data_IF_728895215375
#
_entry.id   IF_728895215375
#
_cell.length_a   1.000
_cell.length_b   1.000
_cell.length_c   1.000
_cell.angle_alpha   90.00
_cell.angle_beta   90.00
_cell.angle_gamma   90.00
#
_symmetry.space_group_name_H-M   'P 1'
#
loop_
_entity.id
_entity.type
_entity.pdbx_description
1 polymer ?
#
# COMPACT_ATOMS: atom_id res chain seq x y z
N UNK A 1 5.97 11.33 20.06
CA UNK A 1 6.10 11.41 18.45
C UNK A 1 6.52 10.67 18.08
N UNK A 2 5.65 9.47 17.37
CA UNK A 2 5.43 8.36 16.24
C UNK A 2 7.04 8.20 15.35
N UNK A 3 7.95 7.66 15.32
CA UNK A 3 8.84 7.85 14.34
C UNK A 3 8.45 7.18 12.77
N UNK A 4 8.11 8.45 12.10
CA UNK A 4 7.49 8.09 10.32
C UNK A 4 8.66 6.86 10.17
N UNK A 5 7.46 5.22 10.00
CA UNK A 5 7.98 4.25 9.50
C UNK A 5 8.17 4.31 7.94
N UNK A 6 9.24 4.57 7.35
CA UNK A 6 9.60 4.36 5.69
C UNK A 6 9.84 3.06 5.14
N UNK A 7 8.77 2.51 4.34
CA UNK A 7 8.87 1.13 3.80
C UNK A 7 10.23 1.34 2.38
N UNK A 8 11.13 0.97 2.14
CA UNK A 8 11.78 0.74 1.21
C UNK A 8 11.67 -0.18 -0.10
N UNK A 9 11.37 0.07 -1.01
CA UNK A 9 11.61 -1.02 -2.39
C UNK A 9 12.52 -1.54 -2.98
N UNK A 10 12.89 -2.64 -2.98
CA UNK A 10 13.91 -3.23 -4.01
C UNK A 10 12.96 -3.66 -4.72
N UNK A 11 12.86 -3.07 -5.86
CA UNK A 11 12.74 -3.84 -7.17
C UNK A 11 12.93 -5.04 -7.92
N UNK A 12 14.43 -4.74 -8.06
CA UNK A 12 15.25 -5.71 -8.61
C UNK A 12 15.08 -7.05 -8.02
N UNK A 13 14.76 -7.38 -6.42
CA UNK A 13 14.26 -8.51 -5.68
C UNK A 13 12.56 -8.49 -5.65
N UNK A 14 12.20 -7.97 -6.15
CA UNK A 14 10.21 -8.28 -6.14
C UNK A 14 10.08 -9.42 -7.26
N UNK A 15 10.21 -10.63 -7.05
CA UNK A 15 9.80 -11.06 -7.85
C UNK A 15 8.42 -11.55 -8.38
N UNK A 16 7.40 -11.22 -7.67
CA UNK A 16 5.75 -10.64 -8.36
C UNK A 16 5.12 -12.04 -7.53
N UNK A 17 5.50 -12.05 -6.63
CA UNK A 17 4.99 -13.40 -5.71
C UNK A 17 3.79 -12.59 -5.15
N UNK A 18 3.11 -12.03 -4.89
CA UNK A 18 1.98 -11.44 -4.14
C UNK A 18 1.45 -11.58 -3.04
N UNK A 19 2.55 -12.09 -2.67
CA UNK A 19 2.44 -12.43 -1.26
C UNK A 19 2.06 -11.44 0.07
N UNK A 20 2.96 -10.10 -0.40
CA UNK A 20 2.48 -9.47 -0.02
C UNK A 20 0.75 -8.93 -0.03
N UNK A 21 0.00 -9.00 -1.14
CA UNK A 21 -0.93 -8.41 -1.15
C UNK A 21 -1.60 -9.82 0.00
N UNK A 22 -1.72 -10.79 -0.15
CA UNK A 22 -2.12 -11.47 0.67
C UNK A 22 -2.02 -11.29 2.32
N UNK A 23 -0.75 -10.99 2.86
CA UNK A 23 -0.52 -10.91 4.39
C UNK A 23 -1.10 -9.49 5.00
N UNK A 24 -0.98 -8.44 3.61
CA UNK A 24 -1.88 -7.12 4.14
C UNK A 24 -3.49 -7.74 3.93
N UNK A 25 -4.26 -8.19 3.33
CA UNK A 25 -5.73 -8.41 3.32
C UNK A 25 -6.10 -9.09 4.61
N UNK A 26 -5.07 -9.75 4.62
CA UNK A 26 -4.89 -11.06 6.50
C UNK A 26 -5.36 -10.35 7.52
N UNK A 27 -4.06 -9.19 7.31
CA UNK A 27 -3.77 -8.59 8.51
C UNK A 27 -5.32 -7.44 9.15
N UNK A 28 -5.65 -6.93 7.60
CA UNK A 28 -6.49 -5.66 7.85
C UNK A 28 -8.00 -6.05 7.64
N UNK A 29 -8.25 -7.40 7.01
CA UNK A 29 -9.97 -7.80 6.67
C UNK A 29 -10.11 -9.09 6.95
N UNK A 30 -8.86 -9.68 7.58
CA UNK A 30 -9.11 -11.03 8.27
C UNK A 30 -9.36 -12.41 7.19
N UNK A 31 -9.40 -12.17 5.98
CA UNK A 31 -9.38 -13.27 5.02
C UNK A 31 -8.35 -12.98 3.93
N UNK A 32 -8.23 -13.89 3.08
CA UNK A 32 -6.86 -13.75 1.82
C UNK A 32 -8.31 -13.33 1.05
N UNK A 33 -8.23 -12.02 0.79
CA UNK A 33 -8.70 -10.74 -0.47
C UNK A 33 -7.84 -9.84 -0.72
N UNK A 34 -6.80 -10.67 -1.97
CA UNK A 34 -6.01 -9.74 -2.80
C UNK A 34 -6.30 -8.79 -3.28
N UNK A 35 -7.69 -8.37 -3.72
CA UNK A 35 -8.40 -6.96 -4.27
C UNK A 35 -8.55 -6.23 -3.26
N UNK A 36 -9.07 -6.74 -1.79
CA UNK A 36 -9.08 -5.74 -0.73
C UNK A 36 -7.29 -5.08 -0.38
N UNK A 37 -7.11 -5.61 -0.29
CA UNK A 37 -4.93 -5.50 -0.09
C UNK A 37 -5.04 -3.86 -0.49
N UNK A 38 -4.55 -2.98 0.37
CA UNK A 38 -3.59 -1.91 -0.11
C UNK A 38 -2.31 -2.16 -0.63
N UNK A 39 -1.89 -2.88 -1.03
CA UNK A 39 -0.60 -3.03 -1.74
C UNK A 39 -0.78 -3.87 -3.21
N UNK A 40 -0.60 -3.34 -4.07
CA UNK A 40 -0.67 -3.67 -5.44
C UNK A 40 0.75 -4.18 -6.27
N UNK A 41 0.45 -5.28 -7.16
CA UNK A 41 1.82 -5.68 -7.99
C UNK A 41 1.47 -5.67 -9.44
N UNK A 42 1.87 -4.85 -9.96
CA UNK A 42 1.56 -4.19 -11.44
C UNK A 42 2.96 -4.95 -12.06
N UNK A 43 2.28 -5.21 -13.26
CA UNK A 43 2.97 -6.24 -14.26
C UNK A 43 3.10 -5.26 -15.83
N UNK A 44 3.50 -3.93 -15.85
CA UNK A 44 2.81 -3.64 -16.99
C UNK A 44 3.93 -4.20 -18.21
N UNK A 45 5.26 -4.81 -18.35
CA UNK A 45 5.35 -5.70 -19.53
C UNK A 45 5.90 -7.10 -18.30
N UNK A 46 6.02 -7.85 -19.14
CA UNK A 46 6.92 -9.44 -18.60
C UNK A 46 8.04 -9.29 -17.89
N UNK A 47 8.19 -9.56 -16.39
CA UNK A 47 9.17 -9.76 -16.07
C UNK A 47 9.57 -7.80 -15.45
N UNK A 48 8.78 -6.95 -15.44
CA UNK A 48 8.58 -6.49 -14.83
C UNK A 48 7.66 -5.81 -13.39
N UNK A 49 7.95 -6.44 -12.28
CA UNK A 49 6.97 -5.96 -11.12
C UNK A 49 7.62 -4.95 -10.20
N UNK A 50 6.38 -3.82 -10.12
CA UNK A 50 6.01 -3.05 -9.33
C UNK A 50 5.36 -3.00 -7.90
N UNK A 51 6.45 -2.99 -7.06
CA UNK A 51 5.20 -2.93 -6.09
C UNK A 51 4.74 -1.71 -5.64
N UNK A 52 3.19 -1.05 -5.57
CA UNK A 52 2.97 0.25 -5.50
C UNK A 52 2.02 0.16 -4.21
N UNK A 53 2.26 0.97 -3.31
CA UNK A 53 1.84 0.69 -1.78
C UNK A 53 1.43 2.43 -1.93
N UNK A 54 0.86 2.75 -0.46
CA UNK A 54 0.88 3.95 0.04
C UNK A 54 2.25 4.03 0.28
N UNK A 55 2.85 5.38 0.46
CA UNK A 55 4.22 5.72 0.50
C UNK A 55 4.24 6.34 1.69
N UNK A 56 3.35 6.39 2.30
CA UNK A 56 3.66 7.43 4.03
C UNK A 56 4.40 8.90 3.51
N UNK A 57 3.56 9.92 2.51
CA UNK A 57 3.98 10.95 2.03
C UNK A 57 4.18 12.19 3.55
N UNK A 58 5.27 12.39 3.37
CA UNK A 58 5.03 13.23 4.55
C UNK A 58 4.07 14.98 4.84
N UNK A 59 3.58 14.87 4.07
CA UNK A 59 2.98 15.82 3.87
C UNK A 59 1.14 15.43 3.68
N UNK A 60 0.89 14.29 3.28
CA UNK A 60 -0.17 13.44 3.00
C UNK A 60 -1.52 14.04 2.11
N UNK A 61 -1.16 14.68 1.02
CA UNK A 61 -1.80 15.56 -0.22
C UNK A 61 -3.16 14.81 0.05
N UNK A 62 -3.19 13.58 -0.25
CA UNK A 62 -4.45 12.66 -0.17
C UNK A 62 -5.51 13.04 0.65
N UNK A 63 -5.22 13.25 2.11
CA UNK A 63 -6.58 12.96 3.11
C UNK A 63 -6.25 14.50 3.10
N UNK A 64 -6.05 15.54 2.78
CA UNK A 64 -6.69 17.27 2.40
C UNK A 64 -7.45 17.16 1.37
N UNK A 65 -7.07 16.47 0.67
CA UNK A 65 -7.77 16.69 -0.77
C UNK A 65 -9.26 15.98 -0.79
N UNK A 66 -9.49 15.15 0.23
CA UNK A 66 -10.49 13.84 0.53
C UNK A 66 -11.78 15.24 0.70
N UNK A 67 -13.19 14.82 -0.66
CA UNK A 67 -14.21 15.67 -0.71
C UNK A 67 -15.21 15.01 0.06
N UNK A 68 -14.94 14.04 0.73
CA UNK A 68 -15.93 13.18 1.62
C UNK A 68 -16.04 13.78 2.91
N UNK A 69 -17.40 13.91 3.58
CA UNK A 69 -17.53 14.35 4.85
C UNK A 69 -18.56 13.19 5.50
N UNK A 70 -17.90 12.07 6.42
CA UNK A 70 -16.30 12.10 7.02
C UNK A 70 -15.61 11.79 5.69
N UNK A 71 -14.23 12.32 6.23
CA UNK A 71 -12.72 11.28 5.28
C UNK A 71 -13.08 10.37 4.93
N UNK A 72 -12.66 9.78 3.74
CA UNK A 72 -12.36 8.68 3.44
C UNK A 72 -11.18 8.06 4.29
N UNK A 73 -9.93 8.86 4.11
CA UNK A 73 -8.28 8.66 4.51
C UNK A 73 -8.35 9.32 5.96
N UNK A 74 -7.24 8.88 6.55
CA UNK A 74 -6.73 9.55 8.30
C UNK A 74 -6.04 9.35 8.13
N UNK A 75 -4.63 9.57 9.08
CA UNK A 75 -3.64 9.59 9.48
C UNK A 75 -3.45 8.85 11.10
N UNK A 76 -3.25 7.82 11.00
CA UNK A 76 -2.63 7.15 12.41
C UNK A 76 -1.57 8.23 13.13
N UNK A 77 -1.68 8.26 14.14
CA UNK A 77 -0.74 9.24 15.15
C UNK A 77 0.03 7.56 15.62
#
# INVERSE_FOLDING_TARGET
MSSKIWIARDYFNCSGCRRCEIVCSLSHEGKIWPEASRIRIFMPVPTLEIPHLCAQCHDYPCVEACPTKPKALSIDE
#
